data_IF_122789082252
#
_entry.id   IF_122789082252
#
_cell.length_a   1.000
_cell.length_b   1.000
_cell.length_c   1.000
_cell.angle_alpha   90.00
_cell.angle_beta   90.00
_cell.angle_gamma   90.00
#
_symmetry.space_group_name_H-M   'P 1'
#
loop_
_entity.id
_entity.type
_entity.pdbx_description
1 polymer ?
#
# COMPACT_ATOMS: atom_id res chain seq x y z
N UNK A 1 -7.48 38.77 47.57
CA UNK A 1 -6.71 37.59 46.32
C UNK A 1 -7.12 36.32 46.00
N UNK A 2 -7.61 35.92 45.29
CA UNK A 2 -7.24 34.87 44.17
C UNK A 2 -8.14 33.19 44.80
N UNK A 3 -8.96 32.76 44.44
CA UNK A 3 -9.38 31.81 44.39
C UNK A 3 -10.86 31.69 43.68
N UNK A 4 -11.13 31.88 42.18
CA UNK A 4 -12.13 31.33 41.29
C UNK A 4 -11.24 30.97 39.85
N UNK A 5 -11.06 29.83 39.84
CA UNK A 5 -10.67 29.51 37.96
C UNK A 5 -10.40 28.30 38.11
N UNK A 6 -11.00 27.36 39.17
CA UNK A 6 -11.16 26.15 39.10
C UNK A 6 -12.11 25.27 38.61
N UNK A 7 -13.19 25.87 37.97
CA UNK A 7 -14.66 25.50 37.84
C UNK A 7 -15.19 25.66 36.71
N UNK A 8 -14.10 27.03 35.67
CA UNK A 8 -14.35 27.05 34.39
C UNK A 8 -14.04 25.73 33.45
N UNK A 9 -13.25 24.53 33.75
CA UNK A 9 -12.85 23.77 32.71
C UNK A 9 -13.13 22.52 32.80
N UNK A 10 -14.49 22.32 33.57
CA UNK A 10 -15.33 20.78 33.04
C UNK A 10 -16.06 21.35 32.06
N UNK A 11 -16.41 21.76 31.53
CA UNK A 11 -17.62 22.07 30.38
C UNK A 11 -17.37 21.69 28.73
N UNK A 12 -16.15 21.87 28.98
CA UNK A 12 -14.97 21.48 27.05
C UNK A 12 -15.17 19.82 26.61
N UNK A 13 -15.01 18.89 27.61
CA UNK A 13 -15.08 17.82 27.08
C UNK A 13 -16.15 16.97 26.75
N UNK A 14 -17.28 17.28 26.68
CA UNK A 14 -18.48 16.65 26.43
C UNK A 14 -19.10 17.49 24.96
N UNK A 15 -18.69 18.22 24.45
CA UNK A 15 -19.26 18.08 23.03
C UNK A 15 -18.47 17.44 22.06
N UNK A 16 -18.04 16.99 21.97
CA UNK A 16 -17.16 16.46 20.56
C UNK A 16 -17.75 15.15 20.36
N UNK A 17 -18.89 14.76 20.33
CA UNK A 17 -19.67 13.41 19.95
C UNK A 17 -21.51 13.96 19.88
N UNK A 18 -21.34 14.89 19.42
CA UNK A 18 -22.65 15.78 19.26
C UNK A 18 -23.29 15.65 17.82
N UNK A 19 -22.74 14.97 17.00
CA UNK A 19 -22.89 14.69 15.56
C UNK A 19 -23.53 13.15 15.02
N UNK A 20 -23.14 12.48 15.99
CA UNK A 20 -23.17 10.61 15.61
C UNK A 20 -25.15 11.13 16.17
N UNK A 21 -25.83 10.38 14.69
CA UNK A 21 -27.01 10.14 15.27
C UNK A 21 -27.25 8.38 14.79
N UNK A 22 -27.76 7.12 16.07
CA UNK A 22 -27.46 6.12 15.96
C UNK A 22 -28.90 5.71 14.64
N UNK A 23 -29.43 6.58 14.76
CA UNK A 23 -30.96 6.24 13.99
C UNK A 23 -31.00 6.51 12.83
N UNK A 24 -30.03 7.55 12.28
CA UNK A 24 -29.84 8.24 10.76
C UNK A 24 -28.38 6.77 10.16
N UNK A 25 -27.57 6.48 11.15
CA UNK A 25 -26.88 5.67 11.01
C UNK A 25 -27.14 3.94 10.81
N UNK A 26 -27.90 4.13 10.90
CA UNK A 26 -28.76 2.72 11.07
C UNK A 26 -29.35 2.75 9.86
N UNK A 27 -30.11 3.82 9.58
CA UNK A 27 -30.64 4.03 8.47
C UNK A 27 -30.00 3.65 6.80
N UNK A 28 -29.06 4.86 7.40
CA UNK A 28 -28.19 5.21 6.59
C UNK A 28 -27.45 3.50 5.57
N UNK A 29 -27.20 2.94 7.01
CA UNK A 29 -27.02 0.92 6.87
C UNK A 29 -27.49 0.30 6.14
N UNK A 30 -28.87 0.37 6.59
CA UNK A 30 -29.78 -0.05 5.87
C UNK A 30 -29.92 -0.40 4.65
N UNK A 31 -30.43 1.46 3.61
CA UNK A 31 -29.92 1.49 2.90
C UNK A 31 -28.65 1.39 2.03
N UNK A 32 -27.47 0.95 2.19
CA UNK A 32 -26.48 0.74 1.85
C UNK A 32 -26.73 -0.71 1.54
N UNK A 33 -27.16 -1.42 2.47
CA UNK A 33 -27.56 -2.87 2.31
C UNK A 33 -28.73 -3.55 1.11
N UNK A 34 -29.42 -2.40 0.93
CA UNK A 34 -30.70 -2.24 -0.03
C UNK A 34 -29.70 -2.38 -1.41
N UNK A 35 -28.88 -0.96 -1.55
CA UNK A 35 -28.13 -0.67 -2.87
C UNK A 35 -27.37 -1.94 -3.39
N UNK A 36 -26.95 -2.95 -1.98
CA UNK A 36 -26.13 -3.85 -2.35
C UNK A 36 -26.28 -5.04 -2.63
N UNK A 37 -27.16 -5.02 -2.70
CA UNK A 37 -28.07 -6.65 -3.15
C UNK A 37 -28.84 -6.39 -4.34
N UNK A 38 -29.50 -4.77 -4.19
CA UNK A 38 -29.36 -4.57 -6.07
C UNK A 38 -28.18 -4.38 -6.59
N UNK A 39 -27.14 -4.49 -6.64
CA UNK A 39 -26.15 -4.22 -7.15
C UNK A 39 -25.72 -5.60 -7.32
N UNK A 40 -25.66 -6.71 -6.87
CA UNK A 40 -25.91 -8.13 -6.95
C UNK A 40 -26.46 -8.61 -7.38
N UNK A 41 -27.66 -8.35 -7.74
CA UNK A 41 -28.75 -8.99 -8.16
C UNK A 41 -28.66 -8.44 -9.78
N UNK A 42 -28.35 -7.63 -10.57
CA UNK A 42 -28.32 -6.66 -11.43
C UNK A 42 -26.95 -7.34 -12.11
N UNK A 43 -26.06 -7.71 -11.11
CA UNK A 43 -24.84 -8.30 -12.01
C UNK A 43 -24.93 -9.77 -12.09
N UNK A 44 -25.76 -10.42 -11.35
CA UNK A 44 -26.11 -11.98 -11.24
C UNK A 44 -26.47 -12.07 -12.93
N UNK A 45 -27.64 -11.18 -12.80
CA UNK A 45 -29.23 -11.11 -14.07
C UNK A 45 -28.26 -10.97 -15.28
N UNK A 46 -27.34 -10.00 -15.38
CA UNK A 46 -26.96 -9.71 -15.84
C UNK A 46 -25.93 -10.50 -16.51
N UNK A 47 -25.15 -11.62 -15.84
CA UNK A 47 -24.51 -12.52 -15.72
C UNK A 47 -25.23 -13.85 -16.56
N UNK A 48 -26.26 -14.23 -16.31
CA UNK A 48 -27.22 -14.87 -16.67
C UNK A 48 -27.62 -15.12 -18.57
N UNK A 49 -27.83 -13.66 -19.36
CA UNK A 49 -28.35 -13.30 -20.23
C UNK A 49 -26.82 -12.61 -20.77
N UNK A 50 -25.60 -12.60 -20.56
CA UNK A 50 -24.19 -13.11 -20.69
C UNK A 50 -23.88 -14.10 -21.55
N UNK A 51 -24.38 -15.61 -21.43
CA UNK A 51 -23.95 -16.74 -21.64
C UNK A 51 -23.86 -17.24 -23.14
N UNK A 52 -22.89 -15.97 -24.20
CA UNK A 52 -22.15 -16.12 -25.23
C UNK A 52 -21.00 -16.29 -25.02
N UNK A 53 -19.87 -17.58 -25.26
CA UNK A 53 -18.26 -17.70 -25.08
C UNK A 53 -17.83 -16.10 -25.82
N UNK A 54 -17.15 -15.59 -24.77
CA UNK A 54 -16.48 -14.81 -24.93
C UNK A 54 -15.37 -15.25 -24.56
N UNK A 55 -14.54 -15.10 -25.68
CA UNK A 55 -12.75 -15.54 -25.19
C UNK A 55 -12.26 -15.30 -24.15
N UNK A 56 -12.49 -15.03 -22.63
CA UNK A 56 -12.47 -14.22 -21.63
C UNK A 56 -10.70 -13.60 -21.44
N UNK A 57 -10.28 -14.70 -22.05
CA UNK A 57 -8.44 -14.69 -21.81
C UNK A 57 -7.45 -14.61 -22.77
N UNK A 58 -7.23 -13.53 -23.90
CA UNK A 58 -6.84 -13.64 -24.79
C UNK A 58 -4.86 -13.60 -24.38
N UNK A 59 -4.76 -13.05 -22.98
CA UNK A 59 -3.68 -12.86 -22.65
C UNK A 59 -3.32 -13.99 -21.54
N UNK A 60 -3.85 -15.30 -21.30
CA UNK A 60 -3.95 -16.14 -20.08
C UNK A 60 -3.90 -15.85 -19.01
N UNK A 61 -3.84 -14.79 -18.59
CA UNK A 61 -4.04 -13.60 -16.86
C UNK A 61 -4.61 -14.71 -16.09
N UNK A 62 -6.05 -15.71 -16.29
CA UNK A 62 -6.44 -16.17 -15.26
C UNK A 62 -5.65 -17.51 -14.94
N UNK A 63 -4.87 -18.12 -15.91
CA UNK A 63 -3.69 -19.29 -15.79
C UNK A 63 -2.60 -18.52 -15.40
N UNK A 64 -2.02 -17.60 -15.14
CA UNK A 64 -0.87 -16.38 -15.10
C UNK A 64 -1.23 -16.56 -13.42
N UNK A 65 -2.41 -16.15 -12.93
CA UNK A 65 -2.95 -15.82 -11.71
C UNK A 65 -3.27 -17.11 -11.23
N UNK A 66 -3.90 -18.06 -11.26
CA UNK A 66 -4.12 -18.87 -10.80
C UNK A 66 -2.36 -20.30 -10.53
N UNK A 67 -1.43 -19.86 -11.14
CA UNK A 67 0.19 -20.40 -11.03
C UNK A 67 0.31 -19.68 -10.05
N UNK A 68 0.16 -18.09 -9.69
CA UNK A 68 1.09 -17.50 -8.88
C UNK A 68 0.02 -17.42 -7.36
N UNK A 69 -1.17 -18.51 -7.63
CA UNK A 69 -2.10 -18.39 -5.97
C UNK A 69 -1.61 -19.90 -6.04
N UNK A 70 -0.94 -20.65 -6.91
CA UNK A 70 -0.76 -22.05 -6.43
C UNK A 70 0.52 -22.02 -6.36
N UNK A 71 1.24 -21.31 -6.62
CA UNK A 71 2.70 -20.88 -6.11
C UNK A 71 2.91 -20.36 -4.65
N UNK A 72 1.97 -19.80 -4.33
CA UNK A 72 1.80 -19.23 -2.98
C UNK A 72 1.27 -20.12 -1.88
N UNK A 73 0.49 -20.78 -2.39
CA UNK A 73 0.17 -22.01 -1.17
C UNK A 73 1.04 -23.18 -1.34
N UNK A 74 2.02 -23.49 -2.16
CA UNK A 74 3.06 -24.33 -2.09
C UNK A 74 4.05 -24.01 -1.13
N UNK A 75 4.52 -22.95 -1.01
CA UNK A 75 5.88 -21.82 0.06
C UNK A 75 5.14 -20.35 0.79
N UNK A 76 3.84 -20.72 1.76
CA UNK A 76 3.99 -19.66 2.49
C UNK A 76 4.93 -18.56 3.15
N UNK A 77 5.76 -19.48 3.07
CA UNK A 77 7.12 -18.95 4.23
C UNK A 77 7.81 -18.04 3.62
N UNK A 78 7.93 -18.39 2.63
CA UNK A 78 8.96 -17.31 1.68
C UNK A 78 8.16 -16.30 1.18
N UNK A 79 6.63 -16.16 1.40
CA UNK A 79 6.00 -14.76 1.00
C UNK A 79 5.96 -14.07 2.58
N UNK A 80 6.02 -14.60 3.20
CA UNK A 80 6.06 -14.37 4.49
C UNK A 80 7.25 -13.69 4.95
N UNK A 81 8.33 -14.08 4.64
CA UNK A 81 9.13 -13.55 4.97
C UNK A 81 9.94 -12.16 3.48
N UNK A 82 9.15 -12.52 3.18
CA UNK A 82 9.38 -11.17 2.16
C UNK A 82 8.75 -9.99 2.08
N UNK A 83 7.45 -10.26 2.82
CA UNK A 83 6.80 -9.09 3.17
C UNK A 83 7.24 -9.25 4.86
N UNK A 84 7.68 -9.62 5.66
CA UNK A 84 8.04 -9.21 6.90
C UNK A 84 9.56 -8.73 6.82
N UNK A 85 10.60 -9.02 5.60
CA UNK A 85 11.56 -8.16 5.25
C UNK A 85 11.64 -6.91 4.77
N UNK A 86 10.64 -6.49 4.02
CA UNK A 86 10.59 -5.54 3.70
C UNK A 86 9.68 -4.38 4.32
N UNK A 87 9.17 -4.55 5.30
CA UNK A 87 8.39 -3.95 6.66
C UNK A 87 9.90 -3.57 7.23
N UNK A 88 10.99 -4.62 7.89
CA UNK A 88 12.15 -4.20 8.59
C UNK A 88 12.83 -3.74 7.67
N UNK A 89 12.95 -3.72 6.57
CA UNK A 89 13.89 -2.79 5.53
C UNK A 89 13.23 -0.99 5.85
N UNK A 90 11.87 -1.10 5.33
CA UNK A 90 10.97 0.44 5.87
C UNK A 90 11.09 1.24 7.47
N UNK A 91 11.29 -0.23 8.16
CA UNK A 91 11.22 0.87 9.51
C UNK A 91 12.48 1.06 9.67
N UNK A 92 13.93 0.50 9.07
CA UNK A 92 15.35 0.91 9.39
C UNK A 92 15.19 2.13 8.27
N UNK A 93 14.59 2.37 7.21
CA UNK A 93 14.68 3.47 6.53
C UNK A 93 14.30 4.72 7.16
N UNK A 94 13.16 4.24 7.77
CA UNK A 94 12.19 5.75 8.75
C UNK A 94 13.24 5.75 9.87
N UNK A 95 13.65 5.31 10.63
CA UNK A 95 14.42 5.53 11.97
C UNK A 95 15.72 5.88 10.95
N UNK A 96 16.78 5.54 10.25
CA UNK A 96 17.96 6.31 9.61
C UNK A 96 17.38 7.69 9.23
N UNK A 97 16.38 8.06 8.24
CA UNK A 97 15.63 9.41 8.17
C UNK A 97 15.79 10.45 9.22
N UNK A 98 14.63 9.59 10.33
CA UNK A 98 14.64 10.05 11.68
C UNK A 98 16.32 11.09 12.00
N UNK A 99 17.16 9.99 12.32
CA UNK A 99 18.43 10.45 12.70
C UNK A 99 18.82 11.40 11.98
N UNK A 100 18.95 11.14 10.67
CA UNK A 100 19.26 12.74 9.57
C UNK A 100 18.67 14.33 9.86
N UNK A 101 17.41 13.74 9.67
CA UNK A 101 16.64 14.87 10.31
C UNK A 101 17.18 15.91 11.98
N UNK A 102 17.59 14.78 12.64
CA UNK A 102 18.20 15.37 14.07
C UNK A 102 19.55 15.99 13.64
N UNK A 103 20.42 15.96 12.33
CA UNK A 103 21.19 16.75 12.61
C UNK A 103 22.66 15.55 11.96
N UNK A 104 22.59 14.18 12.38
CA UNK A 104 23.65 13.20 12.05
C UNK A 104 23.66 13.27 10.62
N UNK A 105 25.01 13.39 10.40
CA UNK A 105 25.55 12.78 8.77
C UNK A 105 26.09 11.57 8.40
N UNK A 106 24.66 10.89 8.13
CA UNK A 106 24.82 9.35 7.90
C UNK A 106 24.55 9.10 6.53
N UNK A 107 25.97 8.57 5.40
CA UNK A 107 25.34 7.99 4.43
C UNK A 107 24.27 7.37 3.99
N UNK A 108 23.73 7.70 3.27
CA UNK A 108 22.18 7.22 2.54
C UNK A 108 22.19 5.91 2.65
N UNK A 109 20.76 5.20 3.37
CA UNK A 109 20.71 4.17 3.92
C UNK A 109 20.59 3.20 2.56
N UNK A 110 20.22 3.58 1.16
CA UNK A 110 20.61 2.86 -0.01
C UNK A 110 20.73 4.44 -1.38
N UNK A 111 22.03 4.13 -1.55
CA UNK A 111 22.59 4.26 -3.29
C UNK A 111 21.82 4.41 -4.38
N UNK A 112 21.82 4.46 -5.50
CA UNK A 112 21.35 4.44 -6.99
C UNK A 112 22.58 3.63 -7.28
N UNK A 113 22.39 3.42 -8.36
CA UNK A 113 23.42 2.89 -9.25
C UNK A 113 23.96 3.86 -9.70
N UNK A 114 25.41 3.96 -10.11
CA UNK A 114 26.41 4.70 -10.70
C UNK A 114 25.90 5.12 -12.16
N UNK A 115 25.00 4.62 -12.82
CA UNK A 115 24.89 4.79 -13.91
C UNK A 115 23.10 5.27 -13.99
N UNK A 116 23.20 5.22 -13.07
CA UNK A 116 21.24 6.00 -12.60
C UNK A 116 21.03 7.10 -12.87
N UNK A 117 20.74 7.52 -14.35
CA UNK A 117 20.81 9.29 -14.39
C UNK A 117 19.73 10.07 -13.99
N UNK A 118 18.65 9.19 -13.14
CA UNK A 118 17.28 10.29 -12.42
C UNK A 118 17.71 10.60 -11.11
N UNK A 119 18.94 10.45 -10.45
CA UNK A 119 19.06 10.95 -9.62
C UNK A 119 20.81 12.06 -9.35
N UNK A 120 20.89 12.31 -10.64
CA UNK A 120 22.17 13.16 -11.26
C UNK A 120 22.00 14.51 -10.58
N UNK A 121 20.20 15.09 -10.45
CA UNK A 121 20.64 16.49 -9.86
C UNK A 121 21.14 16.59 -8.26
N UNK A 122 21.95 17.44 -7.60
CA UNK A 122 22.42 17.87 -6.43
C UNK A 122 21.10 17.76 -5.40
N UNK A 123 19.99 18.71 -5.88
CA UNK A 123 18.88 18.68 -5.05
C UNK A 123 18.27 17.34 -4.18
N UNK A 124 18.58 15.78 -5.39
CA UNK A 124 18.33 14.85 -4.98
C UNK A 124 19.12 14.26 -4.07
N UNK A 125 20.58 14.99 -3.33
CA UNK A 125 21.70 14.87 -2.14
C UNK A 125 21.62 15.77 -0.97
N UNK A 126 21.52 17.37 -1.91
CA UNK A 126 21.16 18.15 -0.44
C UNK A 126 19.61 18.95 0.08
N UNK A 127 19.13 18.12 -0.45
CA UNK A 127 17.95 17.98 0.08
C UNK A 127 17.25 16.82 0.89
N UNK A 128 16.92 16.60 2.17
CA UNK A 128 16.29 16.09 3.10
C UNK A 128 15.33 15.56 2.32
N UNK A 129 14.59 16.18 1.96
CA UNK A 129 12.97 16.05 1.21
C UNK A 129 12.95 15.21 -0.24
N UNK A 130 14.12 15.49 -0.56
CA UNK A 130 14.56 15.08 -2.08
C UNK A 130 15.20 13.50 -1.66
N UNK A 131 16.37 13.82 -1.21
CA UNK A 131 17.20 12.69 -0.59
C UNK A 131 15.98 11.30 -0.43
N UNK A 132 14.81 11.64 0.56
CA UNK A 132 13.75 10.81 1.00
C UNK A 132 12.94 9.94 0.13
N UNK A 133 12.40 11.09 -0.57
CA UNK A 133 11.83 10.50 -1.97
C UNK A 133 12.54 9.56 -2.53
N UNK A 134 13.60 9.95 -3.04
CA UNK A 134 15.10 9.07 -3.96
C UNK A 134 14.80 7.94 -3.13
N UNK A 135 15.58 7.57 -1.92
CA UNK A 135 15.61 6.59 -0.77
C UNK A 135 14.39 5.56 -1.49
N UNK A 136 13.22 6.19 -0.92
CA UNK A 136 11.89 5.27 -0.66
C UNK A 136 11.52 4.78 -2.00
N UNK A 137 11.54 5.34 -3.32
CA UNK A 137 11.79 5.02 -4.50
C UNK A 137 12.71 3.87 -5.22
N UNK A 138 14.17 3.80 -4.45
CA UNK A 138 15.02 3.23 -4.40
C UNK A 138 14.58 1.81 -3.96
N UNK A 139 14.34 1.69 -2.79
CA UNK A 139 13.53 0.88 -1.78
C UNK A 139 12.64 0.19 -2.61
N UNK A 140 11.58 0.85 -2.89
CA UNK A 140 10.70 0.38 -3.65
C UNK A 140 10.87 -0.83 -4.93
N UNK A 141 11.63 -0.41 -5.78
CA UNK A 141 12.35 -0.95 -7.04
C UNK A 141 13.08 -1.86 -6.79
N UNK A 142 13.28 -1.47 -5.55
CA UNK A 142 14.80 -3.37 -5.17
C UNK A 142 13.67 -4.26 -4.87
N UNK A 143 13.23 -4.01 -3.87
CA UNK A 143 11.59 -4.73 -3.46
C UNK A 143 10.58 -5.63 -4.95
N UNK A 144 10.24 -4.36 -5.48
CA UNK A 144 9.75 -4.85 -6.78
C UNK A 144 10.29 -6.28 -7.59
N UNK A 145 11.73 -5.41 -7.68
CA UNK A 145 12.88 -6.77 -8.39
C UNK A 145 12.89 -7.91 -7.97
N UNK A 146 12.97 -7.95 -6.38
CA UNK A 146 13.11 -9.56 -5.39
C UNK A 146 11.80 -10.18 -5.51
N UNK A 147 10.99 -9.22 -5.94
CA UNK A 147 9.95 -9.72 -5.66
C UNK A 147 8.96 -10.58 -7.33
N UNK A 148 9.80 -10.10 -8.03
CA UNK A 148 9.95 -10.56 -9.51
C UNK A 148 10.83 -12.05 -9.91
N UNK A 149 12.08 -11.80 -8.92
CA UNK A 149 12.69 -12.31 -8.72
C UNK A 149 12.38 -13.97 -7.67
N UNK A 150 11.92 -13.70 -6.60
CA UNK A 150 11.04 -14.75 -6.08
C UNK A 150 9.86 -15.55 -6.86
N UNK A 151 9.24 -15.23 -7.52
CA UNK A 151 8.50 -15.61 -8.42
C UNK A 151 8.93 -17.27 -9.24
N UNK A 152 10.27 -17.40 -9.36
CA UNK A 152 10.86 -18.41 -10.31
C UNK A 152 11.51 -18.09 -11.83
N UNK A 153 12.16 -18.62 -12.34
CA UNK A 153 12.15 -18.41 -13.76
C UNK A 153 10.79 -18.01 -14.45
N UNK A 154 10.49 -16.94 -14.82
CA UNK A 154 9.62 -16.75 -15.71
C UNK A 154 9.88 -16.95 -16.93
N UNK A 155 9.08 -17.53 -17.85
CA UNK A 155 9.24 -17.52 -19.51
C UNK A 155 10.13 -16.49 -20.05
N UNK A 156 11.00 -16.71 -20.58
CA UNK A 156 11.68 -14.93 -21.19
C UNK A 156 11.11 -14.07 -22.03
N UNK A 157 9.46 -15.01 -22.22
CA UNK A 157 9.25 -14.03 -23.10
C UNK A 157 7.86 -12.87 -22.28
N UNK A 158 7.86 -12.94 -20.95
CA UNK A 158 7.03 -12.12 -19.79
C UNK A 158 8.40 -10.92 -19.72
N UNK A 159 9.64 -12.07 -19.07
CA UNK A 159 10.40 -10.67 -18.37
C UNK A 159 10.36 -9.39 -19.60
N UNK A 160 10.54 -10.00 -20.59
CA UNK A 160 10.68 -8.72 -21.87
C UNK A 160 9.97 -7.61 -21.86
N UNK A 161 8.72 -7.84 -21.05
CA UNK A 161 7.58 -6.80 -21.55
C UNK A 161 7.31 -6.08 -20.58
N UNK A 162 8.16 -6.01 -19.12
CA UNK A 162 8.25 -5.49 -17.78
C UNK A 162 9.19 -4.20 -17.86
#
# INVERSE_FOLDING_TARGET
>A
MSHTNAERNAGEGSKALSGFDPGLFTANMAKAGEIWQEIVQRIMMAQMHELEPRDLDPLKLQEAWARAVSSLASDPSRWVKMQTGMWQDYMQFWAHMGKRMLGHEDSPYIAPDERDRRFQDKAWNESLFFDAIKQSYLLASKWMRQSVDALGPMDKQTASKL
#
